data_IF_070729787156
#
_entry.id   IF_070729787156
#
_cell.length_a   1.000
_cell.length_b   1.000
_cell.length_c   1.000
_cell.angle_alpha   90.00
_cell.angle_beta   90.00
_cell.angle_gamma   90.00
#
_symmetry.space_group_name_H-M   'P 1'
#
loop_
_entity.id
_entity.type
_entity.pdbx_description
1 polymer ?
#
# COMPACT_ATOMS: atom_id res chain seq x y z
N UNK A 1 11.85 12.81 -9.68
CA UNK A 1 11.32 11.17 -10.69
C UNK A 1 9.54 11.15 -10.43
N UNK A 2 8.90 10.51 -10.95
CA UNK A 2 7.90 9.84 -10.92
C UNK A 2 7.05 8.82 -10.73
N UNK A 3 6.82 8.24 -10.07
CA UNK A 3 6.98 6.87 -9.52
C UNK A 3 5.24 6.53 -10.19
N UNK A 4 4.99 5.54 -11.50
CA UNK A 4 3.44 5.50 -11.22
C UNK A 4 2.85 3.96 -9.76
N UNK A 5 2.09 4.42 -9.69
CA UNK A 5 1.25 3.65 -8.57
C UNK A 5 0.44 2.48 -9.16
N UNK A 6 0.48 1.50 -9.17
CA UNK A 6 -0.28 0.38 -9.23
C UNK A 6 -0.73 -0.70 -8.16
N UNK A 7 -1.90 -1.53 -8.48
CA UNK A 7 -2.24 -1.77 -7.60
C UNK A 7 -2.33 -3.53 -8.05
N UNK A 8 -1.58 -4.25 -7.17
CA UNK A 8 -1.85 -5.72 -7.02
C UNK A 8 -3.36 -6.21 -7.04
N UNK A 9 -3.49 -7.47 -7.73
CA UNK A 9 -5.25 -7.64 -7.77
C UNK A 9 -5.59 -8.18 -6.14
N UNK A 10 -4.73 -8.55 -5.38
CA UNK A 10 -5.51 -8.68 -4.39
C UNK A 10 -5.36 -7.43 -3.26
N UNK A 11 -4.97 -6.27 -4.01
CA UNK A 11 -4.94 -4.73 -3.09
C UNK A 11 -6.28 -4.70 -3.66
N UNK A 12 -6.54 -4.42 -4.72
CA UNK A 12 -7.69 -4.37 -5.65
C UNK A 12 -8.88 -4.67 -5.30
N UNK A 13 -8.71 -5.78 -5.05
CA UNK A 13 -9.86 -6.81 -3.91
C UNK A 13 -10.14 -5.99 -2.62
N UNK A 14 -8.87 -6.48 -2.10
CA UNK A 14 -9.16 -5.70 -0.93
C UNK A 14 -10.01 -4.59 -0.70
N UNK A 15 -9.47 -3.28 -1.80
CA UNK A 15 -9.90 -2.01 -1.92
C UNK A 15 -11.58 -2.26 -1.62
N UNK A 16 -11.99 -3.20 -2.60
CA UNK A 16 -13.39 -3.29 -2.92
C UNK A 16 -14.53 -3.99 -1.64
N UNK A 17 -13.96 -4.13 -0.79
CA UNK A 17 -14.36 -4.91 0.71
C UNK A 17 -14.24 -3.61 1.76
N UNK A 18 -13.96 -2.72 1.37
CA UNK A 18 -13.80 -1.11 2.37
C UNK A 18 -14.84 0.01 1.73
N UNK A 19 -15.16 0.05 3.09
CA UNK A 19 -16.17 1.42 2.80
C UNK A 19 -15.77 2.63 2.00
N UNK A 20 -16.60 2.62 1.01
CA UNK A 20 -16.44 4.00 -0.12
C UNK A 20 -15.30 5.14 0.31
N UNK A 21 -16.48 5.75 1.79
CA UNK A 21 -15.23 6.70 1.74
C UNK A 21 -14.39 6.88 2.65
N UNK A 22 -13.72 5.65 3.12
CA UNK A 22 -12.59 4.96 3.02
C UNK A 22 -11.73 4.80 2.56
N UNK A 23 -12.09 3.78 1.40
CA UNK A 23 -11.20 3.79 -0.18
C UNK A 23 -10.97 4.73 -0.40
N UNK A 24 -12.10 5.48 -0.79
CA UNK A 24 -11.49 7.31 -1.59
C UNK A 24 -10.39 7.81 -0.71
N UNK A 25 -10.24 7.72 0.63
CA UNK A 25 -9.16 8.81 0.96
C UNK A 25 -7.70 8.04 1.02
N UNK A 26 -7.76 6.90 0.98
CA UNK A 26 -6.58 5.12 0.78
C UNK A 26 -6.24 6.07 -0.86
N UNK A 27 -7.13 5.61 -1.72
CA UNK A 27 -6.44 5.87 -2.70
C UNK A 27 -6.11 7.78 -3.31
N UNK A 28 -6.67 8.20 -2.22
CA UNK A 28 -5.69 9.65 -2.37
C UNK A 28 -4.31 9.72 -1.49
N UNK A 29 -4.11 9.43 -0.38
CA UNK A 29 -3.03 9.13 -0.07
C UNK A 29 -2.30 8.15 -0.81
N UNK A 30 -2.30 7.47 -1.43
CA UNK A 30 -1.76 6.26 -2.35
C UNK A 30 -0.95 7.40 -3.54
N UNK A 31 -1.81 7.93 -3.85
CA UNK A 31 -1.08 9.37 -5.20
C UNK A 31 0.16 9.85 -4.74
N UNK A 32 0.35 10.10 -3.34
CA UNK A 32 1.25 10.78 -2.23
C UNK A 32 2.57 9.75 -3.02
N UNK A 33 2.27 8.83 -3.13
CA UNK A 33 3.42 7.36 -3.09
C UNK A 33 3.78 7.89 -4.54
N UNK A 34 3.51 8.37 -5.63
CA UNK A 34 4.39 8.70 -6.52
C UNK A 34 5.25 9.81 -6.62
N UNK A 35 5.71 10.36 -5.51
CA UNK A 35 6.58 11.42 -5.76
C UNK A 35 7.91 10.78 -4.89
N UNK A 36 6.89 10.52 -3.86
CA UNK A 36 8.23 9.86 -2.33
C UNK A 36 7.37 8.71 -1.65
N UNK A 37 7.60 7.62 -2.41
CA UNK A 37 7.07 6.65 -2.09
C UNK A 37 8.43 5.76 -0.53
N UNK A 38 9.41 6.48 -0.58
CA UNK A 38 10.27 6.26 0.19
C UNK A 38 10.47 6.82 1.43
N UNK A 39 9.21 8.35 1.94
CA UNK A 39 9.45 8.80 2.76
C UNK A 39 8.08 9.14 3.28
N UNK A 40 7.14 8.99 2.55
CA UNK A 40 5.66 8.78 2.91
C UNK A 40 4.96 7.45 4.03
N UNK A 41 5.55 6.68 3.59
CA UNK A 41 5.47 5.23 4.17
C UNK A 41 6.84 4.85 4.83
N UNK A 42 6.92 4.03 5.91
CA UNK A 42 7.97 3.28 6.59
C UNK A 42 8.12 1.71 6.01
N UNK A 43 9.57 1.60 5.93
CA UNK A 43 10.01 0.26 5.92
C UNK A 43 9.92 -0.22 7.20
N UNK A 44 9.01 -1.83 6.45
CA UNK A 44 9.01 -3.19 7.46
C UNK A 44 10.40 -3.53 7.52
N UNK A 45 10.62 -3.93 9.00
CA UNK A 45 11.78 -4.43 9.33
C UNK A 45 12.65 -5.55 8.86
N UNK A 46 13.66 -6.04 7.90
CA UNK A 46 13.79 -6.83 7.81
C UNK A 46 13.56 -7.11 6.25
N UNK A 47 12.72 -6.57 5.64
CA UNK A 47 11.86 -6.98 4.26
C UNK A 47 12.17 -5.43 3.10
N UNK A 48 11.77 -5.86 2.38
CA UNK A 48 11.53 -4.95 1.37
C UNK A 48 10.19 -4.37 0.81
N UNK A 49 9.53 -4.05 1.72
CA UNK A 49 8.52 -3.93 2.18
C UNK A 49 8.04 -2.55 2.62
N UNK A 50 7.43 -1.73 2.33
CA UNK A 50 6.56 -0.76 3.02
C UNK A 50 5.37 -0.36 3.50
N UNK A 51 5.32 0.41 4.33
CA UNK A 51 3.82 0.37 5.03
C UNK A 51 3.45 1.93 5.28
N UNK A 52 2.01 2.29 4.78
CA UNK A 52 1.84 3.29 4.85
C UNK A 52 -0.01 3.46 5.59
N UNK A 53 0.28 4.07 7.03
CA UNK A 53 -0.99 4.34 7.34
C UNK A 53 -2.00 5.26 7.10
N UNK A 54 -3.57 4.54 6.66
CA UNK A 54 -4.48 5.77 6.50
C UNK A 54 -5.56 5.56 7.08
N UNK A 55 -5.64 5.63 8.67
CA UNK A 55 -6.59 6.30 9.77
C UNK A 55 -6.45 4.49 10.26
N UNK A 56 -7.26 3.81 10.32
CA UNK A 56 -7.16 2.62 10.84
C UNK A 56 -7.21 1.64 10.45
N UNK A 57 -6.47 1.81 8.52
CA UNK A 57 -5.98 0.54 7.50
C UNK A 57 -4.51 0.83 7.43
N UNK A 58 -3.77 0.65 6.79
CA UNK A 58 -2.52 0.19 6.63
C UNK A 58 -2.68 -0.47 5.22
N UNK A 59 -1.72 0.40 4.24
CA UNK A 59 -1.03 -0.25 2.80
C UNK A 59 0.21 -0.71 2.98
N UNK A 60 0.33 -2.07 2.10
CA UNK A 60 1.62 -2.48 2.30
C UNK A 60 1.87 -2.43 0.87
N UNK A 61 3.53 -2.18 0.58
CA UNK A 61 4.07 -1.95 -1.15
C UNK A 61 5.24 -1.81 -1.13
N UNK A 62 5.38 -2.18 -2.26
CA UNK A 62 6.96 -2.25 -2.78
C UNK A 62 6.97 -1.10 -3.48
N UNK A 63 8.47 -0.78 -3.72
CA UNK A 63 9.09 0.49 -4.74
C UNK A 63 10.41 -0.11 -5.47
N UNK A 64 9.83 -0.56 -6.84
CA UNK A 64 10.64 -0.82 -7.64
C UNK A 64 11.34 0.45 -8.74
N UNK A 65 12.55 0.59 -8.04
CA UNK A 65 13.20 2.02 -8.67
C UNK A 65 13.73 1.83 -9.94
N UNK A 66 14.04 0.21 -10.61
CA UNK A 66 14.19 -0.02 -11.87
C UNK A 66 13.28 0.83 -13.03
N UNK A 67 11.98 0.49 -12.41
CA UNK A 67 10.90 0.39 -13.31
C UNK A 67 9.87 1.45 -12.88
N UNK A 68 10.64 2.43 -11.51
CA UNK A 68 9.79 3.80 -11.56
C UNK A 68 8.45 3.23 -11.08
N UNK A 69 8.19 2.12 -10.03
CA UNK A 69 6.71 1.79 -9.90
C UNK A 69 6.68 1.44 -8.47
N UNK A 70 5.66 1.89 -8.10
CA UNK A 70 5.47 1.77 -6.77
C UNK A 70 4.25 0.59 -6.84
N UNK A 71 3.96 -0.68 -6.64
CA UNK A 71 3.06 -2.08 -6.61
C UNK A 71 2.48 -2.28 -5.12
N UNK A 72 1.29 -1.86 -5.09
CA UNK A 72 0.62 -1.87 -3.82
C UNK A 72 0.19 -2.90 -3.79
N UNK A 73 0.47 -3.93 -2.51
CA UNK A 73 0.86 -5.51 -2.78
C UNK A 73 -0.77 -5.38 -2.12
N UNK A 74 -0.78 -5.17 -0.99
CA UNK A 74 -2.33 -5.22 0.23
C UNK A 74 -3.00 -3.94 0.42
N UNK A 75 -3.96 -4.44 0.94
CA UNK A 75 -4.76 -3.00 1.94
C UNK A 75 -5.54 -3.79 3.04
N UNK A 76 -5.48 -3.76 4.20
CA UNK A 76 -6.23 -4.17 5.19
C UNK A 76 -6.24 -3.51 6.83
N UNK A 77 -7.46 -3.85 7.70
CA UNK A 77 -7.09 -3.02 8.79
C UNK A 77 -5.89 -3.20 10.05
N UNK A 78 -5.64 -1.94 10.30
CA UNK A 78 -4.25 -2.21 11.33
C UNK A 78 -3.81 -3.09 12.00
N UNK A 79 -5.11 -4.15 12.79
CA UNK A 79 -5.14 -4.90 13.21
C UNK A 79 -4.70 -6.51 12.71
N UNK A 80 -5.07 -6.27 11.38
CA UNK A 80 -4.81 -7.78 10.83
C UNK A 80 -4.32 -8.23 9.51
N UNK A 81 -4.10 -6.75 9.22
CA UNK A 81 -3.23 -6.42 8.34
C UNK A 81 -1.71 -7.30 7.50
N UNK A 82 -0.71 -7.38 8.82
CA UNK A 82 0.34 -8.01 8.55
C UNK A 82 -0.23 -9.60 8.72
N UNK A 83 -0.91 -10.43 9.30
CA UNK A 83 -1.16 -11.44 9.36
C UNK A 83 -1.74 -11.93 8.21
N UNK A 84 -3.15 -10.54 6.96
CA UNK A 84 -3.71 -11.58 6.44
C UNK A 84 -2.78 -11.49 5.02
N UNK A 85 -1.46 -10.19 4.98
CA UNK A 85 -0.57 -10.10 4.18
C UNK A 85 0.49 -11.36 3.86
N UNK A 86 0.63 -11.73 5.44
CA UNK A 86 1.98 -13.16 5.30
C UNK A 86 1.31 -14.39 4.96
N UNK A 87 -0.43 -14.08 4.82
CA UNK A 87 -0.81 -15.67 4.59
C UNK A 87 -1.11 -15.39 3.01
N UNK A 88 -1.03 -14.65 2.16
CA UNK A 88 -1.46 -14.28 0.79
C UNK A 88 -0.17 -14.02 0.24
N UNK A 89 1.08 -13.47 0.59
CA UNK A 89 2.30 -13.73 0.14
C UNK A 89 3.36 -14.01 1.54
#
# INVERSE_FOLDING_TARGET
MVFAVVLHPKAARALKKIEKSVGSRIIEELRKLRDRPEKVGKRLKYSDFWSLRVGDYRVIYEVDRGKSQVVVLFVGHRKKVYDDFSKLF
#
